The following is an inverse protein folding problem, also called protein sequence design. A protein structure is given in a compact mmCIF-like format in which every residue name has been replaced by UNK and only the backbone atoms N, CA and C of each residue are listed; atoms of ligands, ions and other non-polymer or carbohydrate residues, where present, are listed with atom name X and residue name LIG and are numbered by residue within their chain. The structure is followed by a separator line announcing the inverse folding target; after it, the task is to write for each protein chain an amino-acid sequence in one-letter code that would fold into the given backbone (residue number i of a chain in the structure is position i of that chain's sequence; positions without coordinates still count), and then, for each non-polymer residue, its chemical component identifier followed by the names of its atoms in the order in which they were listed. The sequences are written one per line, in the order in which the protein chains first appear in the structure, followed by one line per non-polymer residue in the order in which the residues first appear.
data_IF_644442940359
#
_entry.id   IF_644442940359
#
_cell.length_a   1.000
_cell.length_b   1.000
_cell.length_c   1.000
_cell.angle_alpha   90.00
_cell.angle_beta   90.00
_cell.angle_gamma   90.00
#
_symmetry.space_group_name_H-M   'P 1'
#
loop_
_entity.id
_entity.type
_entity.pdbx_description
1 polymer ?
#
# COMPACT_ATOMS: atom_id res chain seq x y z
N UNK A 1 -7.87 -0.08 9.20
CA UNK A 1 -5.72 0.07 9.41
C UNK A 1 -5.13 -0.84 10.49
N UNK A 2 -5.69 0.43 11.52
CA UNK A 2 -5.74 0.70 12.99
C UNK A 2 -6.40 -0.83 13.79
N UNK A 3 -7.44 -0.73 13.32
CA UNK A 3 -8.23 -1.90 14.05
C UNK A 3 -7.52 -3.21 13.55
N UNK A 4 -6.95 -4.00 12.03
CA UNK A 4 -6.31 -4.75 11.95
C UNK A 4 -5.05 -5.06 12.71
N UNK A 5 -4.78 -4.09 13.21
CA UNK A 5 -3.19 -3.97 13.90
C UNK A 5 -3.67 -4.19 15.22
N UNK A 6 -4.71 -4.13 16.15
CA UNK A 6 -5.65 -4.49 17.33
C UNK A 6 -5.74 -5.71 16.94
N UNK A 7 -6.63 -6.38 16.21
CA UNK A 7 -6.88 -7.55 16.20
C UNK A 7 -5.32 -8.75 16.04
N UNK A 8 -4.74 -8.11 15.56
CA UNK A 8 -3.15 -8.94 15.62
C UNK A 8 -2.95 -8.93 17.12
N UNK A 9 -2.59 -7.75 17.44
CA UNK A 9 -2.12 -7.73 19.12
C UNK A 9 -2.74 -8.39 20.51
N UNK A 10 -4.75 -8.30 19.53
CA UNK A 10 -5.33 -9.35 20.47
C UNK A 10 -5.38 -10.95 20.29
N UNK A 11 -5.24 -11.58 18.97
CA UNK A 11 -5.21 -13.05 18.48
C UNK A 11 -3.98 -13.78 18.18
N UNK A 12 -2.95 -12.74 17.91
CA UNK A 12 -1.79 -13.19 16.71
C UNK A 12 -1.17 -14.05 18.37
N UNK A 13 -1.10 -15.50 18.29
CA UNK A 13 -0.49 -15.84 19.55
C UNK A 13 0.94 -16.47 19.00
N UNK A 14 1.35 -15.99 17.99
CA UNK A 14 2.69 -15.69 17.29
C UNK A 14 3.54 -14.13 18.20
N UNK A 15 3.02 -13.37 18.13
CA UNK A 15 3.17 -11.92 18.96
C UNK A 15 3.16 -12.30 20.34
N UNK A 16 1.92 -13.03 20.83
CA UNK A 16 1.48 -12.92 22.50
C UNK A 16 3.13 -13.95 22.99
N UNK A 17 3.34 -14.75 22.16
CA UNK A 17 4.87 -15.80 22.92
C UNK A 17 6.07 -14.79 22.54
N UNK A 18 5.98 -13.97 22.05
CA UNK A 18 7.02 -12.80 21.97
C UNK A 18 7.26 -11.99 22.65
N UNK A 19 5.90 -11.40 22.80
CA UNK A 19 6.09 -9.83 23.38
C UNK A 19 4.95 -9.78 24.85
N UNK A 20 4.31 -11.32 24.92
CA UNK A 20 3.21 -10.96 26.49
C UNK A 20 1.85 -10.44 25.61
N UNK A 21 1.05 -10.19 26.61
CA UNK A 21 -0.46 -9.36 26.37
C UNK A 21 0.22 -7.82 26.24
N UNK A 22 -0.30 -7.59 24.70
CA UNK A 22 0.14 -6.14 24.10
C UNK A 22 -1.00 -4.79 24.25
N UNK A 23 -2.05 -5.67 25.05
CA UNK A 23 -3.52 -4.85 25.53
C UNK A 23 -3.10 -3.92 26.71
N UNK A 24 -3.34 -3.00 26.04
CA UNK A 24 -3.55 -1.55 27.26
C UNK A 24 -4.50 -0.69 27.43
N UNK A 25 -4.63 0.49 28.24
CA UNK A 25 -5.33 1.03 28.48
C UNK A 25 -6.36 2.10 27.73
N UNK A 26 -5.51 2.44 26.75
CA UNK A 26 -6.17 2.89 25.12
C UNK A 26 -6.08 2.54 24.41
N UNK A 27 -7.42 1.63 24.03
CA UNK A 27 -7.39 1.03 23.26
C UNK A 27 -8.87 1.08 22.05
N UNK A 28 -8.41 2.26 20.99
CA UNK A 28 -9.48 2.94 20.16
C UNK A 28 -9.16 2.62 18.90
N UNK A 29 -9.97 2.80 18.06
CA UNK A 29 -10.02 2.64 16.56
C UNK A 29 -8.99 3.65 15.85
N UNK A 30 -8.66 4.72 16.45
CA UNK A 30 -7.67 5.77 15.83
C UNK A 30 -6.62 6.23 16.89
N UNK A 31 -6.48 5.23 17.71
CA UNK A 31 -5.33 5.23 18.37
C UNK A 31 -5.10 4.09 19.77
N UNK A 32 -4.09 3.58 20.26
CA UNK A 32 -3.85 2.42 20.98
C UNK A 32 -2.26 2.60 21.68
N UNK A 33 -2.94 2.57 22.85
CA UNK A 33 -1.40 2.41 24.12
C UNK A 33 -1.19 1.16 24.72
N UNK A 34 -0.18 0.66 24.00
CA UNK A 34 -0.01 -1.16 24.49
C UNK A 34 0.49 -0.80 25.97
N UNK A 35 0.37 -2.11 26.53
CA UNK A 35 0.88 -2.65 28.45
C UNK A 35 2.15 -2.01 28.37
N UNK A 36 3.15 -2.25 27.34
CA UNK A 36 4.30 -1.71 27.81
C UNK A 36 4.41 0.13 26.94
N UNK A 37 3.42 0.35 27.10
CA UNK A 37 3.67 1.87 26.77
C UNK A 37 3.97 2.42 25.46
N UNK A 38 3.71 1.58 24.04
CA UNK A 38 3.71 2.47 23.25
C UNK A 38 2.57 2.75 22.48
N UNK A 39 2.88 3.96 21.54
CA UNK A 39 1.27 4.31 21.25
C UNK A 39 1.64 4.01 19.52
N UNK A 40 0.44 3.70 19.27
CA UNK A 40 0.35 3.77 17.90
C UNK A 40 -1.30 4.41 17.59
N UNK A 41 -0.90 5.27 16.43
CA UNK A 41 -2.09 6.18 16.51
C UNK A 41 -2.27 6.71 14.30
N UNK A 42 -3.56 6.42 13.74
CA UNK A 42 -3.90 5.80 12.44
C UNK A 42 -4.33 7.61 12.27
N UNK A 43 -3.37 8.34 11.13
CA UNK A 43 -4.00 9.78 10.99
C UNK A 43 -4.18 9.46 9.26
N UNK A 44 -5.76 10.24 9.17
CA UNK A 44 -5.73 10.26 7.50
C UNK A 44 -4.76 11.52 6.78
N UNK A 45 -4.28 11.32 5.38
CA UNK A 45 -3.31 11.82 5.00
C UNK A 45 -4.20 13.31 4.94
N UNK A 46 -3.16 14.21 4.88
CA UNK A 46 -3.15 15.77 4.60
C UNK A 46 -3.88 16.30 5.92
N UNK A 47 -4.08 15.55 6.98
CA UNK A 47 -4.16 15.92 8.77
C UNK A 47 -3.04 16.72 8.88
N UNK A 48 -3.28 17.55 10.25
CA UNK A 48 -2.12 17.87 10.86
C UNK A 48 -1.46 16.79 11.49
N UNK A 49 -0.10 16.24 11.28
CA UNK A 49 0.63 15.35 12.00
C UNK A 49 1.59 16.17 13.01
N UNK A 50 2.41 17.22 12.54
CA UNK A 50 3.21 17.93 13.55
C UNK A 50 2.69 18.62 14.90
N UNK A 51 4.05 18.48 15.57
CA UNK A 51 3.67 18.66 16.93
C UNK A 51 3.12 17.25 17.49
N UNK A 52 2.42 15.86 17.36
CA UNK A 52 2.14 14.74 17.74
C UNK A 52 3.69 14.38 18.52
N UNK A 53 3.40 14.14 19.87
CA UNK A 53 4.26 13.03 20.56
C UNK A 53 3.58 11.92 21.39
N UNK A 54 4.12 11.04 22.17
CA UNK A 54 3.78 10.35 23.26
C UNK A 54 4.19 10.75 24.20
N UNK A 55 4.04 11.25 25.15
CA UNK A 55 4.59 12.22 27.11
C UNK A 55 5.81 12.84 25.99
N UNK A 56 6.86 13.25 26.05
CA UNK A 56 8.21 13.59 25.58
C UNK A 56 9.33 12.97 24.12
N UNK A 57 8.49 12.14 23.67
CA UNK A 57 8.86 11.63 22.11
C UNK A 57 7.92 12.44 21.49
N UNK A 58 8.77 12.10 20.44
CA UNK A 58 8.21 12.10 19.05
C UNK A 58 8.08 10.91 18.66
N UNK A 59 7.65 10.56 17.30
CA UNK A 59 7.62 9.22 16.67
C UNK A 59 8.75 8.61 16.33
N UNK A 60 9.08 7.40 16.54
CA UNK A 60 10.23 6.89 16.65
C UNK A 60 10.07 5.96 14.54
N UNK A 61 8.77 5.34 14.42
CA UNK A 61 8.31 5.44 13.30
C UNK A 61 6.72 5.99 12.41
N UNK A 62 7.00 6.15 11.44
CA UNK A 62 6.40 6.82 10.62
C UNK A 62 5.95 5.99 9.04
N UNK A 63 4.98 5.34 9.25
CA UNK A 63 3.86 4.45 8.16
C UNK A 63 3.21 4.99 7.32
N UNK A 64 3.66 5.45 6.03
CA UNK A 64 2.74 5.91 5.02
C UNK A 64 2.46 4.86 4.16
N UNK A 65 1.00 4.45 3.94
CA UNK A 65 0.18 3.76 3.77
C UNK A 65 -0.51 3.56 2.63
N UNK A 66 -0.40 3.44 1.55
CA UNK A 66 -1.31 4.03 0.49
C UNK A 66 -2.01 5.46 0.58
N UNK A 67 -1.10 6.55 0.55
CA UNK A 67 -1.66 8.02 0.74
C UNK A 67 -1.97 8.78 -0.42
N UNK A 68 -1.26 8.45 -1.68
CA UNK A 68 -1.63 8.14 -2.98
C UNK A 68 -3.05 7.52 -3.22
N UNK A 69 -3.77 7.95 -4.08
CA UNK A 69 -5.09 7.43 -4.50
C UNK A 69 -5.08 8.09 -6.26
N UNK A 70 -6.47 7.25 -7.38
CA UNK A 70 -6.32 7.99 -8.36
C UNK A 70 -7.16 9.83 -8.27
N UNK A 71 -7.94 10.03 -7.05
CA UNK A 71 -8.14 11.22 -7.29
C UNK A 71 -6.84 12.08 -6.35
N UNK A 72 -6.27 11.88 -5.86
CA UNK A 72 -5.05 12.78 -5.16
C UNK A 72 -3.74 13.05 -5.97
N UNK A 73 -3.83 12.09 -6.86
CA UNK A 73 -2.90 12.13 -8.28
C UNK A 73 -3.01 12.66 -9.68
N UNK A 74 -4.70 12.88 -9.54
CA UNK A 74 -5.39 12.79 -10.67
C UNK A 74 -4.67 14.51 -11.45
N UNK A 75 -4.69 15.90 -10.68
CA UNK A 75 -3.82 17.11 -11.59
C UNK A 75 -2.92 17.50 -11.03
N UNK A 76 -1.92 18.18 -11.20
CA UNK A 76 -0.83 18.50 -10.61
C UNK A 76 -0.82 19.41 -9.21
N UNK A 77 -2.12 19.95 -9.41
CA UNK A 77 -2.43 20.74 -8.03
C UNK A 77 -2.29 19.95 -7.05
N UNK A 78 -3.49 18.68 -7.11
CA UNK A 78 -3.67 17.79 -6.07
C UNK A 78 -2.01 16.78 -5.98
N UNK A 79 -1.66 16.78 -6.55
CA UNK A 79 0.01 16.03 -6.26
C UNK A 79 0.87 17.06 -5.85
N UNK A 80 0.54 18.10 -6.06
CA UNK A 80 1.19 19.44 -5.65
C UNK A 80 0.79 19.64 -4.11
N UNK A 81 -0.27 19.31 -3.94
CA UNK A 81 -0.57 19.44 -2.37
C UNK A 81 -0.02 18.51 -1.34
N UNK A 82 -0.47 17.10 -2.02
CA UNK A 82 0.15 16.13 -1.13
C UNK A 82 1.50 16.62 -1.25
N UNK A 83 2.55 16.21 -2.11
CA UNK A 83 3.84 16.72 -1.87
C UNK A 83 4.56 17.87 -0.62
N UNK A 84 3.52 18.93 -1.24
CA UNK A 84 3.67 19.91 0.01
C UNK A 84 3.53 19.52 1.47
N UNK A 85 2.45 18.78 1.45
CA UNK A 85 1.85 18.02 2.90
C UNK A 85 3.18 16.99 3.16
N UNK A 86 3.82 15.89 2.25
CA UNK A 86 4.65 15.49 3.07
C UNK A 86 5.79 16.34 3.62
N UNK A 87 6.46 17.02 2.77
CA UNK A 87 7.55 17.85 2.97
C UNK A 87 7.18 18.72 3.95
N UNK A 88 6.29 19.25 4.11
CA UNK A 88 6.38 20.49 5.07
C UNK A 88 5.62 19.69 6.95
N UNK A 89 4.80 18.42 6.54
CA UNK A 89 4.28 18.13 7.86
C UNK A 89 4.91 16.72 7.95
N UNK A 90 5.01 15.74 7.59
CA UNK A 90 5.51 14.67 7.53
C UNK A 90 7.02 14.33 7.91
N UNK A 91 7.92 14.95 7.15
CA UNK A 91 9.17 14.46 7.16
C UNK A 91 9.65 15.59 8.36
N UNK A 92 9.02 16.42 8.96
CA UNK A 92 9.26 17.50 9.94
C UNK A 92 8.51 16.80 11.56
N UNK A 93 7.36 15.67 11.58
CA UNK A 93 7.21 15.24 12.58
C UNK A 93 7.48 14.61 13.59
N UNK A 94 9.16 13.80 12.98
CA UNK A 94 9.43 12.52 13.32
C UNK A 94 10.89 13.55 14.18
N UNK A 95 11.79 13.34 14.64
CA UNK A 95 13.19 13.83 15.38
C UNK A 95 14.21 12.92 14.33
N UNK A 96 15.65 13.04 14.72
CA UNK A 96 16.64 12.49 13.61
C UNK A 96 16.42 11.07 14.05
N UNK A 97 16.29 10.10 15.04
CA UNK A 97 16.24 8.83 15.30
C UNK A 97 14.51 8.49 14.55
N UNK A 98 14.22 8.97 13.94
CA UNK A 98 12.50 8.83 12.92
C UNK A 98 12.43 7.97 12.13
N UNK A 99 12.73 6.88 11.57
CA UNK A 99 12.43 5.63 10.37
C UNK A 99 11.01 6.39 10.09
N UNK A 100 10.79 6.67 8.21
CA UNK A 100 10.22 6.84 7.71
C UNK A 100 9.67 5.64 6.18
N UNK A 101 8.76 4.84 6.56
CA UNK A 101 8.51 3.80 5.99
C UNK A 101 7.52 4.22 4.33
N UNK A 102 7.24 4.20 3.40
CA UNK A 102 6.46 4.64 2.54
C UNK A 102 6.05 3.54 1.64
N UNK A 103 4.89 2.60 1.58
CA UNK A 103 4.84 1.67 0.94
C UNK A 103 3.01 2.20 -0.06
N UNK A 104 3.39 1.99 -1.17
CA UNK A 104 2.13 2.48 -2.07
C UNK A 104 2.39 1.72 -3.46
N UNK A 105 1.45 1.85 -4.02
CA UNK A 105 1.14 1.75 -5.52
C UNK A 105 1.76 3.01 -6.65
N UNK A 106 2.38 2.76 -7.53
CA UNK A 106 2.89 3.59 -8.70
C UNK A 106 1.52 4.14 -9.56
N UNK A 107 0.66 5.08 -9.23
CA UNK A 107 -0.14 5.73 -10.23
C UNK A 107 -0.01 6.52 -11.10
N UNK A 108 1.05 7.40 -10.69
CA UNK A 108 1.16 8.18 -11.47
C UNK A 108 2.55 8.81 -11.74
N UNK A 109 3.37 8.93 -12.90
CA UNK A 109 4.49 8.74 -13.10
C UNK A 109 5.18 10.20 -12.35
N UNK A 110 4.33 11.45 -12.15
CA UNK A 110 4.91 12.58 -11.60
C UNK A 110 4.50 12.36 -9.81
N UNK A 111 3.85 11.27 -9.35
CA UNK A 111 3.60 11.06 -8.23
C UNK A 111 4.44 10.84 -6.90
N UNK A 112 3.98 11.76 -5.89
CA UNK A 112 4.97 11.63 -4.40
C UNK A 112 5.87 10.39 -4.52
N UNK A 113 5.31 9.40 -4.46
CA UNK A 113 5.90 8.17 -4.50
C UNK A 113 6.86 7.96 -5.64
N UNK A 114 6.66 8.19 -6.96
CA UNK A 114 7.42 7.89 -7.83
C UNK A 114 8.72 8.90 -7.70
N UNK A 115 8.00 10.10 -7.34
CA UNK A 115 9.40 11.03 -6.92
C UNK A 115 10.43 10.43 -5.62
N UNK A 116 9.86 10.06 -4.21
CA UNK A 116 10.40 9.24 -3.73
C UNK A 116 11.52 7.69 -3.81
N UNK A 117 10.77 7.53 -5.19
CA UNK A 117 11.57 6.47 -5.54
C UNK A 117 13.12 6.89 -6.22
N UNK A 118 13.08 8.00 -6.71
CA UNK A 118 14.13 8.73 -6.85
C UNK A 118 15.17 9.26 -6.34
N UNK A 119 14.12 9.73 -4.65
CA UNK A 119 15.31 10.53 -4.06
C UNK A 119 16.53 9.44 -3.55
N UNK A 120 17.96 9.61 -3.73
CA UNK A 120 18.89 9.59 -2.87
C UNK A 120 19.04 9.19 -1.56
N UNK A 121 18.12 9.82 -1.31
CA UNK A 121 18.03 9.73 0.54
C UNK A 121 16.80 8.93 1.19
N UNK A 122 16.59 7.89 0.25
CA UNK A 122 15.22 6.75 0.57
C UNK A 122 16.46 5.21 0.03
N UNK A 123 15.96 4.52 0.41
CA UNK A 123 15.70 3.02 0.53
C UNK A 123 14.46 2.53 -0.81
N UNK A 124 14.78 2.47 -1.73
CA UNK A 124 13.89 2.74 -2.83
C UNK A 124 13.72 0.73 -3.11
N UNK A 125 12.46 0.12 -3.09
CA UNK A 125 12.39 -1.42 -3.62
C UNK A 125 11.22 -1.08 -4.37
N UNK A 126 11.21 -1.64 -5.41
CA UNK A 126 10.10 -1.98 -6.32
C UNK A 126 9.74 -3.22 -6.66
N UNK A 127 8.55 -3.99 -6.53
CA UNK A 127 8.68 -5.30 -7.14
C UNK A 127 7.33 -4.60 -8.38
N UNK A 128 7.18 -5.53 -9.18
CA UNK A 128 6.69 -5.26 -10.49
C UNK A 128 5.43 -6.37 -10.27
N UNK A 129 4.42 -6.60 -10.54
CA UNK A 129 3.33 -7.37 -10.48
C UNK A 129 3.44 -8.40 -11.68
N UNK A 130 3.87 -7.96 -12.72
CA UNK A 130 4.32 -8.78 -13.90
C UNK A 130 5.33 -8.40 -14.26
N UNK A 131 6.77 -9.76 -14.64
CA UNK A 131 8.21 -9.37 -14.69
C UNK A 131 8.38 -9.46 -16.35
N UNK A 132 7.46 -10.72 -16.69
CA UNK A 132 7.16 -10.74 -18.17
C UNK A 132 5.96 -11.22 -18.35
N UNK A 133 5.29 -10.73 -19.65
CA UNK A 133 4.14 -11.32 -20.64
C UNK A 133 4.62 -12.58 -21.07
N UNK A 134 3.56 -13.40 -21.04
CA UNK A 134 3.01 -14.27 -22.10
C UNK A 134 4.13 -13.87 -23.57
N UNK A 135 4.24 -14.82 -24.33
CA UNK A 135 4.83 -15.01 -25.69
C UNK A 135 3.63 -15.07 -26.75
N UNK A 136 2.28 -15.88 -26.31
CA UNK A 136 1.45 -16.19 -26.73
C UNK A 136 0.47 -14.81 -26.89
N UNK A 137 1.07 -13.83 -27.96
CA UNK A 137 -0.31 -13.08 -28.05
C UNK A 137 -1.14 -13.10 -28.54
N UNK A 138 -1.05 -13.72 -29.84
CA UNK A 138 -2.51 -14.29 -30.69
C UNK A 138 -3.57 -15.26 -29.68
N UNK A 139 -2.94 -16.18 -28.64
CA UNK A 139 -4.12 -16.85 -28.25
C UNK A 139 -4.61 -15.72 -27.02
N UNK A 140 -3.64 -14.80 -26.57
CA UNK A 140 -4.67 -13.84 -25.50
C UNK A 140 -5.65 -12.84 -26.18
N UNK A 141 -5.08 -12.41 -27.19
CA UNK A 141 -5.80 -11.63 -28.04
C UNK A 141 -7.62 -12.42 -28.68
N UNK A 142 -7.17 -13.69 -29.17
CA UNK A 142 -8.64 -14.72 -29.02
C UNK A 142 -9.12 -14.91 -28.00
N UNK A 143 -8.57 -14.58 -27.00
CA UNK A 143 -9.37 -14.73 -25.45
C UNK A 143 -9.93 -13.38 -25.42
N UNK A 144 -9.44 -12.13 -25.63
CA UNK A 144 -9.64 -10.99 -25.33
C UNK A 144 -11.07 -10.84 -26.31
N UNK A 145 -10.93 -10.92 -27.74
CA UNK A 145 -12.34 -11.25 -28.27
C UNK A 145 -13.92 -12.15 -28.18
N UNK A 146 -13.04 -13.61 -27.19
CA UNK A 146 -14.49 -13.99 -26.63
C UNK A 146 -14.62 -13.17 -25.57
N UNK A 147 -13.75 -12.70 -24.52
CA UNK A 147 -13.89 -12.18 -23.19
C UNK A 147 -14.98 -11.01 -23.66
N UNK A 148 -14.71 -9.82 -25.00
CA UNK A 148 -15.93 -8.87 -25.31
C UNK A 148 -16.49 -8.77 -26.05
N UNK A 149 -16.88 -9.94 -26.52
CA UNK A 149 -18.18 -10.30 -27.09
C UNK A 149 -19.75 -10.05 -26.22
N UNK A 150 -19.89 -9.05 -26.38
CA UNK A 150 -21.06 -8.72 -25.68
C UNK A 150 -22.41 -9.42 -26.16
N UNK A 151 -22.23 -9.84 -27.28
CA UNK A 151 -23.60 -10.52 -28.24
C UNK A 151 -23.96 -12.29 -27.81
N UNK A 152 -22.40 -12.26 -26.90
CA UNK A 152 -22.46 -14.00 -26.33
C UNK A 152 -23.24 -14.05 -24.99
N UNK A 153 -24.20 -14.29 -24.39
CA UNK A 153 -24.45 -13.98 -23.14
C UNK A 153 -23.89 -15.07 -22.53
N UNK A 154 -22.94 -15.68 -22.82
CA UNK A 154 -21.91 -16.75 -22.17
C UNK A 154 -20.42 -16.26 -22.71
N UNK A 155 -20.20 -15.53 -23.11
CA UNK A 155 -19.24 -14.67 -22.82
C UNK A 155 -17.64 -15.23 -22.12
N UNK A 156 -18.04 -14.79 -20.80
CA UNK A 156 -17.25 -14.88 -19.70
C UNK A 156 -16.83 -16.42 -19.01
N UNK A 157 -17.80 -17.12 -19.48
CA UNK A 157 -17.80 -18.39 -19.08
C UNK A 157 -16.73 -19.23 -20.55
N UNK A 158 -17.29 -18.71 -21.85
CA UNK A 158 -16.70 -19.63 -23.12
C UNK A 158 -15.15 -19.00 -22.90
N UNK A 159 -14.32 -17.52 -22.56
CA UNK A 159 -13.50 -17.23 -22.51
C UNK A 159 -12.32 -18.05 -20.94
N UNK A 160 -13.47 -18.26 -20.39
CA UNK A 160 -12.59 -19.14 -19.27
C UNK A 160 -12.39 -20.37 -19.61
N UNK A 161 -13.01 -21.19 -20.25
CA UNK A 161 -13.16 -22.32 -21.03
C UNK A 161 -12.07 -22.36 -22.39
N UNK A 162 -11.95 -21.27 -22.89
CA UNK A 162 -10.70 -21.42 -23.70
C UNK A 162 -9.63 -20.86 -22.86
N UNK A 163 -9.40 -20.41 -21.99
CA UNK A 163 -7.89 -19.92 -21.46
C UNK A 163 -7.72 -21.30 -20.33
N UNK A 164 -8.56 -22.07 -20.03
CA UNK A 164 -8.29 -23.51 -19.64
C UNK A 164 -7.56 -24.25 -20.23
N UNK A 165 -8.06 -24.61 -21.35
CA UNK A 165 -8.11 -25.38 -22.77
C UNK A 165 -6.54 -24.85 -23.34
N UNK A 166 -6.01 -23.65 -23.11
CA UNK A 166 -4.86 -23.53 -23.48
C UNK A 166 -3.86 -22.97 -22.56
N UNK A 167 -3.86 -23.24 -21.17
CA UNK A 167 -3.25 -22.36 -20.51
C UNK A 167 -1.77 -22.44 -20.36
N UNK A 168 -1.83 -23.52 -20.53
CA UNK A 168 0.03 -23.97 -20.55
C UNK A 168 0.90 -23.26 -21.99
N UNK A 169 0.39 -23.07 -22.92
CA UNK A 169 0.84 -21.92 -24.09
C UNK A 169 0.71 -20.50 -23.54
N UNK A 170 -0.43 -20.63 -23.15
CA UNK A 170 -0.95 -18.87 -22.93
C UNK A 170 -0.28 -18.26 -21.46
N UNK A 171 0.34 -19.14 -20.51
CA UNK A 171 1.56 -18.65 -19.84
C UNK A 171 2.81 -18.83 -20.15
N UNK A 172 3.23 -19.48 -21.08
CA UNK A 172 4.33 -19.78 -21.39
C UNK A 172 5.10 -18.06 -21.49
N UNK A 173 6.46 -18.16 -20.71
CA UNK A 173 7.16 -16.88 -20.64
C UNK A 173 6.71 -16.24 -19.33
N UNK A 174 5.52 -16.05 -19.11
CA UNK A 174 4.69 -15.05 -17.92
C UNK A 174 6.17 -15.58 -16.47
N UNK A 175 6.18 -14.28 -15.90
CA UNK A 175 6.28 -14.22 -14.62
C UNK A 175 5.74 -13.16 -14.28
N UNK A 176 5.26 -13.70 -12.83
CA UNK A 176 4.88 -12.99 -12.01
C UNK A 176 5.47 -12.81 -10.29
#
# INVERSE_FOLDING_TARGET
FLDNIRVEFEENEFLKEGFGDLTGKVWRSNVLITSTNIKVEAIGSGKKIRGRKHRNWRPDLLVLDDIENDENVRTPEQRSKLENWFLKAVSKAGDDYTDIVYIGTLLHYDSLLAKTLKNPGYKAIKYKAVISFSKADDLWKKWEDIYTDLSNDNHEEDAKAYFEANRKEMLEGTQV
#
